data_IF_487446011291
#
_entry.id   IF_487446011291
#
_cell.length_a   1.000
_cell.length_b   1.000
_cell.length_c   1.000
_cell.angle_alpha   90.00
_cell.angle_beta   90.00
_cell.angle_gamma   90.00
#
_symmetry.space_group_name_H-M   'P 1'
#
loop_
_entity.id
_entity.type
_entity.pdbx_description
1 polymer ?
#
# COMPACT_ATOMS: atom_id res chain seq x y z
N UNK A 1 8.99 11.11 -6.94
CA UNK A 1 8.03 10.17 -6.65
C UNK A 1 8.90 8.85 -5.98
N UNK A 2 8.60 8.47 -4.78
CA UNK A 2 9.19 7.74 -4.13
C UNK A 2 8.97 6.05 -4.81
N UNK A 3 9.45 5.54 -5.27
CA UNK A 3 9.11 4.08 -5.51
C UNK A 3 10.75 3.06 -5.01
N UNK A 4 9.84 2.19 -4.56
CA UNK A 4 10.97 0.66 -4.31
C UNK A 4 10.45 -0.46 -4.91
N UNK A 5 11.64 -0.98 -5.35
CA UNK A 5 11.73 -2.35 -6.23
C UNK A 5 12.32 -3.43 -4.99
N UNK A 6 11.70 -4.32 -4.95
CA UNK A 6 11.66 -5.51 -3.88
C UNK A 6 11.88 -6.49 -4.22
N UNK A 7 12.82 -7.48 -4.31
CA UNK A 7 13.16 -8.89 -4.77
C UNK A 7 13.25 -8.39 -6.71
N UNK A 8 13.31 -7.69 -7.16
CA UNK A 8 12.86 -7.92 -8.94
C UNK A 8 11.80 -8.17 -9.13
N UNK A 9 10.93 -8.52 -8.29
CA UNK A 9 9.45 -9.01 -8.72
C UNK A 9 8.32 -8.23 -8.05
N UNK A 10 8.65 -7.16 -6.90
CA UNK A 10 7.53 -5.91 -6.20
C UNK A 10 8.17 -4.88 -6.45
N UNK A 11 6.85 -3.81 -6.46
CA UNK A 11 7.22 -2.68 -6.90
C UNK A 11 6.14 -2.27 -5.91
N UNK A 12 6.83 -1.21 -4.76
CA UNK A 12 5.82 -0.42 -3.98
C UNK A 12 6.23 0.58 -4.25
N UNK A 13 5.07 1.25 -4.56
CA UNK A 13 5.09 2.99 -4.72
C UNK A 13 4.15 3.58 -3.54
N UNK A 14 4.95 4.78 -2.77
CA UNK A 14 5.02 5.51 -1.99
C UNK A 14 3.90 6.32 -2.27
N UNK A 15 3.76 7.00 -2.98
CA UNK A 15 2.87 8.26 -3.41
C UNK A 15 1.15 8.25 -3.76
N UNK A 16 1.28 6.43 -4.62
CA UNK A 16 -0.01 6.04 -4.43
C UNK A 16 -0.35 5.33 -3.16
N UNK A 17 0.28 4.40 -2.41
CA UNK A 17 -0.39 3.23 -0.90
C UNK A 17 -0.15 2.16 -1.80
N UNK A 18 0.48 1.95 -2.78
CA UNK A 18 0.10 0.84 -3.71
C UNK A 18 1.66 -0.16 -3.69
N UNK A 19 1.22 -1.45 -3.18
CA UNK A 19 2.03 -2.70 -3.69
C UNK A 19 1.55 -3.42 -4.75
N UNK A 20 2.59 -3.67 -5.92
CA UNK A 20 2.29 -4.51 -7.31
C UNK A 20 3.12 -5.25 -7.38
N UNK A 21 2.83 -6.86 -7.39
CA UNK A 21 3.92 -7.93 -8.17
C UNK A 21 4.07 -7.34 -9.27
N UNK A 22 4.94 -7.68 -9.51
CA UNK A 22 5.28 -8.02 -11.22
C UNK A 22 5.02 -9.12 -11.92
N UNK A 23 5.07 -10.13 -11.51
CA UNK A 23 4.47 -11.47 -12.00
C UNK A 23 3.34 -11.75 -12.32
N UNK A 24 1.83 -11.18 -11.47
CA UNK A 24 0.36 -11.84 -11.56
C UNK A 24 0.03 -10.45 -11.88
N UNK A 25 0.48 -9.20 -11.58
CA UNK A 25 0.34 -7.86 -11.88
C UNK A 25 -0.86 -7.82 -10.82
N UNK A 26 -0.74 -8.12 -9.14
CA UNK A 26 -1.67 -7.92 -8.61
C UNK A 26 -1.47 -6.62 -7.66
N UNK A 27 -2.16 -5.76 -7.25
CA UNK A 27 -2.30 -4.60 -6.96
C UNK A 27 -2.83 -4.62 -5.44
N UNK A 28 -2.22 -4.60 -4.56
CA UNK A 28 -2.42 -3.88 -3.46
C UNK A 28 -2.97 -2.54 -2.62
N UNK A 29 -3.62 -1.81 -2.24
CA UNK A 29 -4.06 -0.56 -1.71
C UNK A 29 -4.00 -0.47 -0.40
N UNK A 30 -2.65 0.09 0.09
CA UNK A 30 -2.70 0.43 1.89
C UNK A 30 -3.29 1.17 2.26
N UNK A 31 -3.33 1.43 3.81
CA UNK A 31 -4.04 2.88 4.08
C UNK A 31 -3.33 3.36 4.45
N UNK A 32 -3.12 4.83 5.11
CA UNK A 32 -1.31 5.68 5.54
C UNK A 32 -1.20 5.12 6.22
N UNK A 33 -1.63 4.78 7.40
CA UNK A 33 -1.03 3.77 8.50
C UNK A 33 0.23 2.57 7.80
N UNK A 34 -0.66 1.89 7.29
CA UNK A 34 0.33 0.82 6.74
C UNK A 34 1.49 0.81 5.71
N UNK A 35 1.11 2.03 4.79
CA UNK A 35 2.13 2.63 3.59
C UNK A 35 3.65 3.60 4.57
N UNK A 36 2.75 4.04 5.43
CA UNK A 36 3.84 4.69 6.67
C UNK A 36 4.70 3.64 7.04
N UNK A 37 4.16 2.29 7.19
CA UNK A 37 4.96 1.95 8.68
C UNK A 37 5.87 1.44 7.42
N UNK A 38 5.67 0.76 6.19
CA UNK A 38 5.79 0.19 5.10
C UNK A 38 7.60 0.88 4.69
N UNK A 39 7.07 2.47 4.51
CA UNK A 39 7.63 3.54 4.11
C UNK A 39 9.16 3.93 4.84
N UNK A 40 8.92 3.90 6.46
CA UNK A 40 9.70 3.69 7.23
C UNK A 40 10.45 2.51 7.48
N UNK A 41 10.12 1.40 7.32
CA UNK A 41 10.51 0.34 7.38
C UNK A 41 12.24 -0.04 6.27
N UNK A 42 11.42 0.50 5.02
CA UNK A 42 12.07 0.33 3.89
C UNK A 42 13.49 1.54 3.98
N UNK A 43 12.98 2.42 4.61
CA UNK A 43 14.09 3.59 4.55
C UNK A 43 15.34 3.28 5.52
N UNK A 44 14.70 2.52 6.39
CA UNK A 44 15.49 2.06 7.84
C UNK A 44 15.99 0.47 7.26
N UNK A 45 16.00 0.03 5.91
CA UNK A 45 16.11 -1.18 5.97
C UNK A 45 17.70 -2.00 6.59
N UNK A 46 18.35 -1.28 6.48
CA UNK A 46 19.72 -1.32 6.82
C UNK A 46 20.23 -1.63 8.30
N UNK A 47 19.77 -0.77 9.13
CA UNK A 47 19.80 -1.08 10.61
C UNK A 47 19.50 -2.78 10.95
N UNK A 48 20.18 -2.69 12.01
CA UNK A 48 19.83 -4.11 12.70
C UNK A 48 18.99 -4.03 13.78
N UNK A 49 18.81 -2.72 14.47
CA UNK A 49 17.50 -2.89 15.08
C UNK A 49 16.63 -1.60 14.38
N UNK A 50 15.24 -1.75 14.48
CA UNK A 50 14.36 -0.69 14.60
C UNK A 50 13.24 -0.78 15.74
N UNK A 51 13.63 -0.47 16.80
CA UNK A 51 12.61 -0.22 18.14
C UNK A 51 11.16 -0.41 17.72
N UNK A 52 10.16 -0.44 18.36
CA UNK A 52 8.74 -0.02 18.79
C UNK A 52 8.45 1.48 18.37
N UNK A 53 9.63 2.16 19.39
CA UNK A 53 8.99 3.64 19.45
C UNK A 53 9.72 4.30 18.41
N UNK A 54 10.72 4.13 17.84
CA UNK A 54 11.22 4.52 16.38
C UNK A 54 9.94 4.35 15.14
N UNK A 55 9.15 3.10 15.37
CA UNK A 55 8.41 2.66 14.36
C UNK A 55 6.64 3.61 14.96
N UNK A 56 6.21 3.45 15.96
CA UNK A 56 4.88 4.26 16.44
C UNK A 56 5.61 5.96 16.55
N UNK A 57 6.46 6.44 16.77
CA UNK A 57 6.78 7.92 16.05
C UNK A 57 6.34 8.23 14.38
N UNK A 58 7.41 7.34 14.06
CA UNK A 58 7.39 7.64 12.22
C UNK A 58 6.25 7.58 12.01
N UNK A 59 4.93 6.93 12.63
CA UNK A 59 3.53 6.14 12.36
C UNK A 59 2.37 7.45 12.43
N UNK A 60 2.51 7.68 13.78
CA UNK A 60 1.57 8.06 14.47
C UNK A 60 2.24 9.93 14.95
N UNK A 61 3.55 10.38 14.60
CA UNK A 61 4.05 11.55 15.19
C UNK A 61 4.38 11.62 16.80
N UNK A 62 3.85 12.51 17.36
CA UNK A 62 3.76 13.05 18.51
C UNK A 62 2.50 12.58 19.10
N UNK A 63 1.50 11.83 18.49
CA UNK A 63 0.68 10.92 19.52
C UNK A 63 1.28 9.04 19.44
N UNK A 64 2.11 9.30 18.93
CA UNK A 64 3.10 7.88 19.03
C UNK A 64 3.30 7.40 20.56
N UNK A 65 3.84 8.63 21.41
CA UNK A 65 3.92 8.15 22.93
C UNK A 65 2.99 7.17 23.74
N UNK A 66 1.28 7.87 23.13
CA UNK A 66 0.38 7.22 23.92
C UNK A 66 -0.43 6.15 22.75
N UNK A 67 0.44 5.71 21.85
CA UNK A 67 -0.07 4.27 21.46
C UNK A 67 0.18 3.36 22.15
N UNK A 68 -0.76 2.05 22.13
CA UNK A 68 -0.83 1.21 22.68
C UNK A 68 -0.05 -0.04 22.06
N UNK A 69 0.89 -1.06 22.72
CA UNK A 69 1.53 -2.01 21.80
C UNK A 69 1.06 -2.84 21.35
N UNK A 70 -0.45 -3.49 21.70
CA UNK A 70 -1.06 -3.79 20.68
C UNK A 70 -1.83 -3.34 19.48
N UNK A 71 -1.86 -2.00 19.53
CA UNK A 71 -2.09 -1.10 17.91
C UNK A 71 -0.73 -1.33 17.47
N UNK A 72 0.40 -0.83 17.67
CA UNK A 72 1.66 -1.32 16.87
C UNK A 72 1.46 -3.24 16.68
N UNK A 73 1.44 -3.78 17.34
CA UNK A 73 1.17 -4.81 16.78
C UNK A 73 -0.01 -5.78 16.29
N UNK A 74 -1.13 -4.81 15.99
CA UNK A 74 -2.11 -4.71 14.93
C UNK A 74 -1.07 -4.43 13.65
N UNK A 75 -0.97 -2.88 13.19
CA UNK A 75 -0.57 -2.50 12.38
C UNK A 75 0.29 -3.50 11.71
N UNK A 76 1.39 -3.92 12.48
CA UNK A 76 2.27 -5.26 11.84
C UNK A 76 1.71 -6.13 11.55
N UNK A 77 0.77 -6.58 12.40
CA UNK A 77 0.10 -7.74 11.55
C UNK A 77 -0.41 -8.21 10.37
N UNK A 78 -1.12 -6.74 10.17
CA UNK A 78 -1.55 -6.29 8.95
C UNK A 78 -0.98 -5.81 7.71
N UNK A 79 -0.19 -5.46 8.04
CA UNK A 79 1.10 -5.11 7.15
C UNK A 79 1.49 -6.66 6.41
N UNK A 80 1.85 -7.37 7.41
CA UNK A 80 2.89 -8.87 6.89
C UNK A 80 1.62 -9.35 6.16
N UNK A 81 0.50 -9.16 6.44
CA UNK A 81 -0.54 -9.75 5.96
C UNK A 81 -1.04 -9.38 4.35
N UNK A 82 -0.89 -8.42 4.04
CA UNK A 82 -0.83 -7.69 2.63
C UNK A 82 0.68 -7.67 1.96
N UNK A 83 1.73 -7.88 2.48
CA UNK A 83 2.78 -8.78 1.92
C UNK A 83 2.84 -9.79 1.25
N UNK A 84 2.43 -10.75 2.98
CA UNK A 84 2.12 -12.36 2.06
C UNK A 84 1.01 -12.15 1.20
N UNK A 85 -0.02 -11.42 0.42
CA UNK A 85 -0.88 -11.60 -0.63
C UNK A 85 0.04 -11.26 -1.94
N UNK A 86 0.72 -10.67 -1.40
CA UNK A 86 1.44 -10.31 -2.68
C UNK A 86 2.64 -10.94 -2.96
N UNK A 87 2.92 -12.04 -2.30
CA UNK A 87 4.27 -12.69 -2.36
C UNK A 87 5.59 -12.83 -2.04
N UNK A 88 5.36 -11.30 -1.07
CA UNK A 88 6.60 -11.03 0.18
C UNK A 88 6.83 -11.53 1.67
N UNK A 89 6.67 -12.47 1.68
CA UNK A 89 6.88 -13.06 2.92
C UNK A 89 8.26 -12.72 3.98
N UNK A 90 8.00 -12.46 5.10
CA UNK A 90 9.09 -12.33 6.05
C UNK A 90 9.52 -10.70 5.59
N UNK A 91 9.57 -9.47 5.38
CA UNK A 91 9.46 -8.41 5.23
C UNK A 91 10.75 -8.30 6.36
N UNK A 92 9.98 -8.48 7.58
CA UNK A 92 11.06 -8.19 8.71
C UNK A 92 10.81 -9.47 9.96
N UNK A 93 11.54 -9.71 10.53
CA UNK A 93 11.32 -10.41 11.69
C UNK A 93 10.98 -9.42 12.90
N UNK A 94 10.59 -9.57 14.04
CA UNK A 94 9.81 -9.33 15.34
C UNK A 94 11.27 -9.76 16.46
N UNK A 95 11.86 -9.47 17.22
CA UNK A 95 13.30 -9.17 18.05
C UNK A 95 12.43 -8.97 19.25
N UNK A 96 11.90 -9.84 20.24
CA UNK A 96 11.20 -9.74 21.39
C UNK A 96 11.82 -8.70 22.57
N UNK A 97 10.84 -7.96 22.78
CA UNK A 97 11.61 -6.84 23.62
C UNK A 97 12.36 -5.52 23.10
N UNK A 98 12.76 -6.32 22.03
CA UNK A 98 13.57 -4.48 21.30
C UNK A 98 13.19 -4.08 20.34
N UNK A 99 12.59 -5.01 19.08
CA UNK A 99 11.48 -4.15 18.09
C UNK A 99 11.56 -5.48 16.75
N UNK A 100 12.21 -5.13 15.61
CA UNK A 100 12.13 -5.05 14.38
C UNK A 100 13.24 -5.04 14.09
N UNK A 101 13.54 -6.24 13.18
CA UNK A 101 14.80 -6.23 11.68
C UNK A 101 14.18 -6.40 10.24
N UNK A 102 14.87 -5.59 9.58
CA UNK A 102 14.59 -5.97 8.08
C UNK A 102 15.24 -7.25 7.76
N UNK A 103 14.47 -8.00 6.95
CA UNK A 103 15.80 -9.34 6.41
C UNK A 103 16.55 -9.19 5.70
N UNK A 104 17.85 -9.40 6.13
CA UNK A 104 19.09 -9.20 5.80
C UNK A 104 19.05 -10.00 3.64
N UNK A 105 18.21 -10.66 3.59
CA UNK A 105 18.01 -11.67 2.27
C UNK A 105 17.48 -10.59 1.38
N UNK A 106 16.93 -9.81 1.69
CA UNK A 106 15.87 -8.97 0.76
C UNK A 106 16.43 -7.91 0.16
N UNK A 107 16.71 -7.90 -0.85
CA UNK A 107 16.98 -6.97 -2.00
C UNK A 107 16.32 -5.65 -2.42
N UNK A 108 16.70 -4.38 -1.53
CA UNK A 108 15.67 -3.32 -1.72
C UNK A 108 16.46 -2.12 -2.52
N UNK A 109 16.00 -1.97 -3.51
CA UNK A 109 16.67 -0.95 -4.48
C UNK A 109 15.61 0.58 -4.69
N UNK A 110 16.18 1.29 -4.57
CA UNK A 110 15.57 2.44 -4.73
C UNK A 110 15.37 3.21 -6.31
N UNK A 111 14.05 3.31 -6.85
CA UNK A 111 14.39 4.42 -7.93
C UNK A 111 13.21 5.45 -7.82
N UNK A 112 14.75 6.38 -7.98
CA UNK A 112 14.47 7.83 -8.13
C UNK A 112 13.72 8.05 -9.47
N UNK A 113 13.85 7.35 -10.42
CA UNK A 113 13.42 7.68 -11.99
C UNK A 113 11.59 7.17 -11.58
N UNK A 114 10.62 7.64 -12.14
CA UNK A 114 9.49 8.34 -11.94
C UNK A 114 8.97 7.18 -13.08
N UNK A 115 9.09 5.01 -12.79
CA UNK A 115 9.12 4.51 -13.84
C UNK A 115 7.17 4.69 -13.93
N UNK A 116 6.80 4.32 -14.82
CA UNK A 116 5.57 4.75 -15.12
C UNK A 116 5.56 3.39 -15.52
N UNK A 117 5.31 2.93 -14.25
CA UNK A 117 4.36 1.21 -14.35
C UNK A 117 2.24 2.05 -14.47
N UNK A 118 2.13 1.93 -15.38
CA UNK A 118 0.57 2.26 -15.64
C UNK A 118 0.36 1.14 -15.45
N UNK A 119 -0.51 0.74 -14.14
CA UNK A 119 -1.56 -0.13 -14.12
C UNK A 119 -1.95 -0.19 -15.51
N UNK A 120 -2.76 -0.93 -16.11
CA UNK A 120 -3.82 -0.83 -17.30
C UNK A 120 -5.04 -0.03 -16.16
N UNK A 121 -5.18 0.80 -16.26
CA UNK A 121 -6.26 1.60 -15.89
C UNK A 121 -7.83 0.76 -16.35
N UNK A 122 -7.83 0.04 -15.39
CA UNK A 122 -9.75 -0.28 -15.33
C UNK A 122 -10.34 0.44 -15.66
N UNK A 123 -10.17 1.03 -17.43
CA UNK A 123 -10.96 2.00 -17.59
C UNK A 123 -12.56 1.96 -17.70
N UNK A 124 -13.64 2.15 -16.10
CA UNK A 124 -14.91 1.86 -15.96
C UNK A 124 -15.66 2.95 -17.15
N UNK A 125 -15.81 2.14 -17.94
CA UNK A 125 -16.78 2.19 -19.29
C UNK A 125 -17.93 1.54 -18.90
N UNK A 126 -17.70 0.90 -18.18
CA UNK A 126 -19.64 0.25 -17.19
C UNK A 126 -20.13 1.57 -16.46
N UNK A 127 -19.55 2.70 -15.66
CA UNK A 127 -20.07 3.85 -15.48
C UNK A 127 -20.53 4.64 -16.33
N UNK A 128 -19.62 4.70 -17.38
CA UNK A 128 -19.94 6.07 -18.81
C UNK A 128 -21.27 5.21 -19.22
N UNK A 129 -21.47 3.98 -19.35
CA UNK A 129 -22.69 3.11 -20.15
C UNK A 129 -23.70 3.72 -19.40
N UNK A 130 -23.76 3.00 -18.00
CA UNK A 130 -25.52 3.36 -16.87
C UNK A 130 -25.27 4.94 -16.82
N UNK A 131 -24.94 5.72 -17.02
CA UNK A 131 -25.34 7.07 -17.28
C UNK A 131 -25.72 7.93 -18.68
N UNK A 132 -25.65 6.87 -19.42
CA UNK A 132 -25.91 7.14 -20.97
C UNK A 132 -27.55 6.60 -20.92
N UNK A 133 -27.75 5.42 -20.69
CA UNK A 133 -28.79 4.64 -20.37
C UNK A 133 -29.83 5.25 -19.38
N UNK A 134 -29.22 5.74 -18.07
CA UNK A 134 -30.12 6.54 -17.55
C UNK A 134 -31.18 7.29 -17.66
N UNK A 135 -29.95 8.85 -19.02
CA UNK A 135 -30.20 9.59 -19.81
C UNK A 135 -31.42 9.26 -20.96
N UNK A 136 -31.51 8.44 -21.39
CA UNK A 136 -32.02 7.73 -22.39
C UNK A 136 -33.58 7.38 -21.97
N UNK A 137 -33.33 6.91 -20.88
CA UNK A 137 -34.73 6.50 -20.25
C UNK A 137 -35.72 7.59 -19.80
N UNK A 138 -34.94 8.70 -19.02
CA UNK A 138 -35.68 9.84 -18.61
C UNK A 138 -35.94 10.75 -19.65
N UNK A 139 -35.52 10.40 -20.65
CA UNK A 139 -35.95 11.41 -22.22
C UNK A 139 -37.23 10.85 -22.88
N UNK A 140 -37.24 9.67 -22.48
CA UNK A 140 -38.57 8.78 -23.39
C UNK A 140 -40.10 9.10 -22.72
N UNK A 141 -39.44 8.88 -21.14
CA UNK A 141 -40.86 9.15 -20.19
C UNK A 141 -41.05 10.60 -20.20
N UNK A 142 -40.30 11.21 -20.45
CA UNK A 142 -40.79 13.18 -20.36
C UNK A 142 -41.62 13.08 -21.69
N UNK A 143 -41.37 12.07 -22.85
CA UNK A 143 -42.19 12.58 -23.87
C UNK A 143 -43.53 12.06 -24.17
N UNK A 144 -43.41 10.67 -23.54
CA UNK A 144 -44.54 9.87 -22.95
C UNK A 144 -45.40 10.60 -22.29
N UNK A 145 -45.20 11.80 -21.88
CA UNK A 145 -46.05 11.92 -20.55
C UNK A 145 -46.50 13.90 -21.35
N UNK A 146 -46.26 14.09 -22.50
CA UNK A 146 -46.22 15.58 -23.29
C UNK A 146 -47.10 15.02 -24.48
N UNK A 147 -47.61 13.74 -25.14
CA UNK A 147 -48.60 13.76 -25.73
C UNK A 147 -49.63 12.76 -24.80
#
# INVERSE_FOLDING_TARGET
>A
MKQYKINDTIIYNESLREITSLQDKTIIKMTHMRAQCLSFLLRNAKRDLITREMVTEAVWGQKGKFISDASLTQLLYLLRRDLKQIGLDELFTTLPRQGLKINDDINITFNDTPTSYTSPAIKNKTLQAIFLITLLLTISFALVRYM
#
